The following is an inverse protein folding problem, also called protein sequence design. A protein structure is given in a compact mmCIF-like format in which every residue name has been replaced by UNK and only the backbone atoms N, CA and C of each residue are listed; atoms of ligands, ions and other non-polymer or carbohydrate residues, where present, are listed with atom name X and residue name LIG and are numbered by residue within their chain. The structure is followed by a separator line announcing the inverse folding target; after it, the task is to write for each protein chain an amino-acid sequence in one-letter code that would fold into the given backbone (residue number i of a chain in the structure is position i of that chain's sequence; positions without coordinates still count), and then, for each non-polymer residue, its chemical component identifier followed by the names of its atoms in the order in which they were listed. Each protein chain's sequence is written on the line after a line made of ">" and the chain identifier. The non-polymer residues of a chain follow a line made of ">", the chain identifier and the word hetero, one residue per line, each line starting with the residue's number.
data_IF_397996125816
#
_entry.id   IF_397996125816
#
_cell.length_a   1.000
_cell.length_b   1.000
_cell.length_c   1.000
_cell.angle_alpha   90.00
_cell.angle_beta   90.00
_cell.angle_gamma   90.00
#
_symmetry.space_group_name_H-M   'P 1'
#
loop_
_entity.id
_entity.type
_entity.pdbx_description
1 polymer ?
#
# COMPACT_ATOMS: atom_id res chain seq x y z
N UNK A 1 2.94 18.27 8.77
CA UNK A 1 1.62 18.03 8.07
C UNK A 1 1.53 16.11 7.14
N UNK A 2 1.04 15.94 7.79
CA UNK A 2 0.84 14.40 7.27
C UNK A 2 -0.17 13.97 6.26
N UNK A 3 -0.17 13.85 5.55
CA UNK A 3 -0.60 13.87 4.24
C UNK A 3 -1.70 12.40 4.77
N UNK A 4 -2.97 12.61 4.52
CA UNK A 4 -3.61 11.79 4.74
C UNK A 4 -3.72 11.04 3.93
N UNK A 5 -3.43 9.21 3.94
CA UNK A 5 -3.47 8.49 3.17
C UNK A 5 -4.90 8.25 2.08
N UNK A 6 -6.14 8.46 2.44
CA UNK A 6 -7.20 8.95 1.67
C UNK A 6 -7.02 9.35 0.29
N UNK A 7 -5.98 10.39 0.13
CA UNK A 7 -6.21 11.48 -0.88
C UNK A 7 -5.42 10.84 -2.29
N UNK A 8 -5.03 9.37 -2.40
CA UNK A 8 -4.65 9.15 -3.26
C UNK A 8 -5.35 8.10 -3.86
N UNK A 9 -6.37 7.93 -4.87
CA UNK A 9 -7.10 7.30 -5.62
C UNK A 9 -6.83 5.49 -5.97
N UNK A 10 -7.71 5.02 -5.30
CA UNK A 10 -7.13 3.44 -4.79
C UNK A 10 -6.72 2.69 -6.43
N UNK A 11 -6.65 3.35 -7.50
CA UNK A 11 -5.30 3.07 -8.69
C UNK A 11 -4.36 3.42 -8.77
N UNK A 12 -3.99 4.81 -8.10
CA UNK A 12 -2.64 4.71 -7.50
C UNK A 12 -2.24 4.37 -6.46
N UNK A 13 -2.40 4.03 -5.36
CA UNK A 13 -2.14 3.08 -4.37
C UNK A 13 -1.59 1.84 -4.83
N UNK A 14 -2.55 1.12 -5.80
CA UNK A 14 -2.01 -0.21 -6.24
C UNK A 14 -0.98 -0.32 -7.22
N UNK A 15 -0.47 1.32 -7.39
CA UNK A 15 0.43 1.38 -8.60
C UNK A 15 1.65 2.04 -7.53
N UNK A 16 1.58 2.85 -6.74
CA UNK A 16 2.79 2.88 -5.29
C UNK A 16 3.20 1.87 -5.13
N UNK A 17 2.42 0.53 -4.59
CA UNK A 17 2.29 -1.00 -3.63
C UNK A 17 3.50 -1.32 -5.00
N UNK A 18 3.55 -1.00 -5.89
CA UNK A 18 4.31 -1.91 -7.09
C UNK A 18 5.46 -1.19 -7.26
N UNK A 19 5.98 0.16 -6.78
CA UNK A 19 6.98 0.75 -6.62
C UNK A 19 7.66 0.75 -4.83
N UNK A 20 7.64 -0.60 -4.93
CA UNK A 20 8.66 -0.81 -3.03
C UNK A 20 10.01 -1.08 -4.36
N UNK A 21 10.77 -0.22 -3.85
CA UNK A 21 12.11 -0.21 -4.71
C UNK A 21 12.39 -0.49 -6.05
N UNK A 22 12.82 0.72 -6.92
CA UNK A 22 14.09 0.81 -6.29
C UNK A 22 13.91 2.61 -6.20
N UNK A 23 14.80 3.07 -6.01
CA UNK A 23 15.29 4.61 -5.61
C UNK A 23 15.65 5.07 -7.18
N UNK A 24 14.58 5.36 -7.93
CA UNK A 24 14.43 6.13 -9.01
C UNK A 24 15.50 7.03 -9.25
N UNK A 25 16.89 7.07 -9.73
CA UNK A 25 17.66 8.48 -10.30
C UNK A 25 16.32 9.12 -11.27
N UNK A 26 15.90 10.58 -10.37
CA UNK A 26 14.91 11.52 -11.05
C UNK A 26 15.78 11.92 -11.98
N UNK A 27 16.16 11.73 -13.43
CA UNK A 27 16.78 12.49 -14.50
C UNK A 27 16.07 13.72 -14.62
N UNK A 28 14.70 14.15 -14.59
CA UNK A 28 14.07 14.99 -15.35
C UNK A 28 13.46 16.02 -13.26
N UNK A 29 14.44 16.44 -12.59
CA UNK A 29 13.96 16.93 -11.71
C UNK A 29 13.31 18.26 -11.44
N UNK A 30 13.40 18.87 -12.33
CA UNK A 30 13.10 20.50 -13.23
C UNK A 30 11.19 20.37 -13.08
N UNK A 31 11.44 19.13 -14.41
CA UNK A 31 9.60 18.91 -14.66
C UNK A 31 8.58 18.82 -13.13
N UNK A 32 9.40 17.60 -12.32
CA UNK A 32 8.70 17.22 -11.34
C UNK A 32 8.70 18.07 -10.14
N UNK A 33 9.38 19.37 -10.01
CA UNK A 33 9.80 20.15 -8.82
C UNK A 33 8.04 21.35 -9.79
N UNK A 34 8.45 21.56 -10.97
CA UNK A 34 7.40 22.39 -11.27
C UNK A 34 5.99 21.83 -11.74
N UNK A 35 5.85 20.65 -11.59
CA UNK A 35 4.64 20.24 -11.01
C UNK A 35 3.93 20.08 -9.57
N UNK A 36 5.01 20.21 -8.41
CA UNK A 36 4.78 20.03 -7.33
C UNK A 36 4.22 21.37 -7.01
N UNK A 37 5.07 22.15 -7.53
CA UNK A 37 4.74 24.08 -7.30
C UNK A 37 3.54 24.42 -8.12
N UNK A 38 2.84 23.51 -8.58
CA UNK A 38 1.61 23.80 -9.37
C UNK A 38 0.65 23.14 -8.78
N UNK A 39 0.71 21.77 -8.30
CA UNK A 39 -0.10 21.04 -7.39
C UNK A 39 -0.18 22.12 -5.99
N UNK A 40 0.98 22.50 -5.17
CA UNK A 40 1.00 23.06 -4.10
C UNK A 40 0.13 25.21 -4.37
N UNK A 41 0.97 25.42 -5.56
CA UNK A 41 0.05 26.64 -5.46
C UNK A 41 -2.14 26.27 -6.10
N UNK A 42 -2.46 25.20 -6.83
CA UNK A 42 -3.58 25.28 -6.73
C UNK A 42 -4.24 24.76 -5.30
N UNK A 43 -3.73 23.66 -4.76
CA UNK A 43 -4.22 23.44 -2.84
C UNK A 43 -4.35 24.89 -2.33
N UNK A 44 -3.49 25.81 -2.42
CA UNK A 44 -2.99 27.30 -1.53
C UNK A 44 -4.30 28.29 -2.13
N UNK A 45 -5.26 27.89 -2.85
CA UNK A 45 -6.76 28.88 -3.70
C UNK A 45 -7.12 29.29 -3.10
N UNK A 46 -7.73 30.15 -2.54
CA UNK A 46 -8.73 30.48 -1.25
C UNK A 46 -10.15 29.63 -1.38
N UNK A 47 -10.16 29.53 -2.96
CA UNK A 47 -11.45 29.08 -3.30
C UNK A 47 -11.46 27.95 -4.55
N UNK A 48 -11.31 26.59 -4.53
CA UNK A 48 -11.34 26.07 -5.46
C UNK A 48 -12.62 25.94 -6.63
N UNK A 49 -12.66 26.52 -7.52
CA UNK A 49 -14.20 26.12 -8.51
C UNK A 49 -14.00 25.39 -9.32
N UNK A 50 -15.17 24.66 -9.91
CA UNK A 50 -15.06 23.59 -10.65
C UNK A 50 -14.19 23.58 -11.51
N UNK A 51 -13.42 24.50 -12.14
CA UNK A 51 -12.30 24.64 -12.92
C UNK A 51 -10.81 24.44 -12.20
N UNK A 52 -11.09 24.60 -11.21
CA UNK A 52 -9.23 24.81 -10.25
C UNK A 52 -9.17 23.28 -9.93
N UNK A 53 -10.34 21.78 -9.33
CA UNK A 53 -10.58 21.32 -9.28
C UNK A 53 -10.29 20.23 -10.54
N UNK A 54 -10.30 20.65 -11.56
CA UNK A 54 -10.30 19.76 -12.95
C UNK A 54 -9.07 19.70 -13.44
N UNK A 55 -8.25 20.97 -13.20
CA UNK A 55 -6.73 21.61 -13.29
C UNK A 55 -5.84 20.93 -11.96
N UNK A 56 -6.40 20.51 -10.81
CA UNK A 56 -5.56 19.99 -9.97
C UNK A 56 -6.02 18.35 -10.53
N UNK A 57 -6.77 17.66 -10.49
CA UNK A 57 -6.51 16.15 -11.60
C UNK A 57 -5.57 16.23 -12.41
N UNK A 58 -5.57 17.31 -13.40
CA UNK A 58 -4.75 17.44 -14.77
C UNK A 58 -3.65 17.00 -14.33
N UNK A 59 -2.90 18.18 -13.41
CA UNK A 59 -1.58 18.09 -12.77
C UNK A 59 -1.39 16.74 -11.53
N UNK A 60 -2.21 16.16 -11.20
CA UNK A 60 -2.11 14.67 -10.70
C UNK A 60 -1.64 13.99 -11.77
N UNK A 61 -2.73 13.63 -12.67
CA UNK A 61 -2.40 12.95 -13.70
C UNK A 61 -1.11 13.32 -14.67
N UNK A 62 -0.57 14.42 -14.86
CA UNK A 62 0.52 14.76 -15.54
C UNK A 62 1.57 13.74 -14.62
N UNK A 63 1.69 14.61 -13.53
CA UNK A 63 2.83 13.95 -12.31
C UNK A 63 2.74 12.69 -12.50
N UNK A 64 1.93 11.54 -12.49
CA UNK A 64 1.52 10.33 -12.31
C UNK A 64 2.08 9.85 -13.67
N UNK A 65 1.72 10.16 -14.84
CA UNK A 65 2.15 10.15 -16.24
C UNK A 65 3.72 10.16 -16.22
N UNK A 66 4.47 11.36 -15.78
CA UNK A 66 5.78 11.56 -15.61
C UNK A 66 6.63 10.61 -14.57
N UNK A 67 5.96 10.73 -13.76
CA UNK A 67 6.50 9.14 -12.68
C UNK A 67 5.77 7.80 -13.50
N UNK A 68 5.33 7.47 -14.16
CA UNK A 68 4.85 6.60 -14.79
C UNK A 68 5.73 5.89 -15.95
N UNK A 69 6.33 7.27 -16.96
CA UNK A 69 7.06 7.36 -18.07
C UNK A 69 8.51 6.89 -17.81
N UNK A 70 8.68 7.54 -16.51
CA UNK A 70 10.80 6.92 -16.00
C UNK A 70 10.08 6.30 -14.99
N UNK A 71 8.96 5.51 -15.11
CA UNK A 71 9.33 3.88 -14.56
C UNK A 71 9.19 2.89 -15.85
N UNK A 72 8.26 3.21 -17.28
CA UNK A 72 8.24 3.08 -18.41
C UNK A 72 9.73 3.07 -19.17
N UNK A 73 10.38 3.99 -19.01
CA UNK A 73 11.76 4.55 -19.40
C UNK A 73 12.74 3.49 -18.85
N UNK A 74 12.70 2.99 -17.74
CA UNK A 74 13.45 1.78 -17.34
C UNK A 74 13.05 0.66 -17.71
N UNK A 75 11.74 0.00 -17.94
CA UNK A 75 11.48 -1.01 -18.23
C UNK A 75 11.72 -1.47 -19.59
N UNK A 76 11.47 -0.28 -20.41
CA UNK A 76 11.55 -0.78 -22.39
C UNK A 76 12.98 -0.71 -22.63
N UNK A 77 14.00 -0.24 -22.07
CA UNK A 77 15.19 -0.43 -21.98
C UNK A 77 16.59 -1.54 -21.17
N UNK A 78 15.43 -1.93 -20.37
CA UNK A 78 15.95 -3.43 -19.93
C UNK A 78 15.33 -4.24 -19.22
N UNK A 79 14.40 -4.72 -19.89
CA UNK A 79 14.39 -6.07 -20.60
C UNK A 79 15.18 -7.04 -20.07
N UNK A 80 15.61 -7.02 -19.25
CA UNK A 80 16.36 -8.47 -18.32
C UNK A 80 15.26 -9.03 -18.00
N UNK A 81 15.69 -10.82 -18.35
CA UNK A 81 14.43 -11.77 -17.50
C UNK A 81 14.43 -11.19 -16.25
N UNK A 82 13.52 -11.14 -15.71
CA UNK A 82 12.72 -10.46 -14.65
C UNK A 82 13.29 -12.07 -13.77
N UNK A 83 14.10 -11.81 -12.68
CA UNK A 83 14.88 -12.93 -11.94
C UNK A 83 13.72 -13.72 -11.90
N UNK A 84 13.87 -15.27 -11.72
CA UNK A 84 12.72 -16.03 -10.81
C UNK A 84 12.62 -15.58 -9.47
N UNK A 85 13.05 -15.10 -8.70
CA UNK A 85 12.66 -14.66 -7.26
C UNK A 85 12.02 -13.22 -7.85
N UNK A 86 12.42 -12.11 -8.64
CA UNK A 86 11.00 -11.23 -8.70
C UNK A 86 9.78 -11.37 -9.39
N UNK A 87 9.53 -12.66 -10.11
CA UNK A 87 8.56 -12.89 -10.46
C UNK A 87 7.38 -13.72 -9.21
N UNK A 88 8.17 -14.81 -8.37
CA UNK A 88 7.50 -15.14 -7.53
C UNK A 88 7.23 -14.24 -6.76
N UNK A 89 7.72 -13.37 -6.38
CA UNK A 89 7.73 -12.07 -5.58
C UNK A 89 6.55 -10.87 -6.03
N UNK A 90 6.71 -11.05 -7.44
CA UNK A 90 5.17 -10.28 -7.70
C UNK A 90 3.78 -10.96 -7.72
N UNK A 91 3.68 -12.07 -7.74
CA UNK A 91 3.02 -13.29 -7.57
C UNK A 91 2.34 -13.71 -6.77
N UNK A 92 3.36 -13.97 -5.47
CA UNK A 92 2.98 -13.72 -4.24
C UNK A 92 1.96 -12.75 -3.55
N UNK A 93 2.62 -11.09 -4.43
CA UNK A 93 1.55 -9.91 -3.84
C UNK A 93 0.16 -9.75 -4.56
N UNK A 94 -0.26 -10.37 -5.52
CA UNK A 94 -1.21 -10.54 -6.13
C UNK A 94 -2.35 -11.69 -5.22
N UNK A 95 -1.34 -12.69 -5.33
CA UNK A 95 -2.54 -13.91 -3.89
C UNK A 95 -2.87 -13.09 -2.94
N UNK A 96 -1.35 -12.09 -2.24
CA UNK A 96 -1.98 -11.68 -0.62
C UNK A 96 -2.90 -10.91 -0.81
N UNK A 97 -2.87 -9.43 -1.85
CA UNK A 97 -3.84 -9.10 -2.26
C UNK A 97 -5.47 -9.53 -2.49
N UNK A 98 -5.72 -10.60 -3.14
CA UNK A 98 -6.84 -11.16 -3.32
C UNK A 98 -7.49 -12.16 -1.83
N UNK A 99 -6.39 -12.79 -0.94
CA UNK A 99 -6.44 -13.94 -0.30
C UNK A 99 -6.19 -13.43 1.08
N UNK A 100 -5.23 -12.41 1.15
CA UNK A 100 -5.28 -12.00 2.69
C UNK A 100 -6.21 -12.21 3.75
N UNK A 101 -8.06 -12.20 3.62
CA UNK A 101 -8.77 -12.56 4.44
C UNK A 101 -9.00 -13.77 4.69
N UNK A 102 -8.49 -15.07 3.85
CA UNK A 102 -9.26 -16.31 3.80
C UNK A 102 -7.52 -16.96 4.23
N UNK A 103 -6.87 -16.69 3.48
CA UNK A 103 -5.43 -17.22 3.62
C UNK A 103 -5.03 -16.72 4.55
N UNK A 104 -3.99 -17.37 6.04
CA UNK A 104 -3.54 -16.61 6.64
C UNK A 104 -1.76 -17.45 6.72
N UNK A 105 -1.68 -18.61 6.44
CA UNK A 105 -0.65 -18.83 6.68
C UNK A 105 0.58 -18.96 5.28
N UNK A 106 1.93 -18.87 5.46
CA UNK A 106 2.60 -18.58 4.72
C UNK A 106 2.66 -20.12 3.32
N UNK A 107 2.31 -20.96 4.28
CA UNK A 107 1.84 -22.47 3.42
C UNK A 107 0.56 -22.32 2.53
N UNK A 108 -0.06 -22.10 2.56
CA UNK A 108 -1.48 -21.99 1.94
C UNK A 108 -0.66 -20.86 0.33
N UNK A 109 0.15 -19.67 0.32
CA UNK A 109 0.76 -19.18 -0.26
C UNK A 109 1.78 -19.73 -1.27
N UNK A 110 2.30 -20.48 -0.39
CA UNK A 110 3.32 -21.26 -1.19
C UNK A 110 2.67 -22.76 -1.93
N UNK A 111 1.41 -23.32 -1.45
CA UNK A 111 1.24 -23.75 -2.64
C UNK A 111 0.47 -23.96 -3.66
N UNK A 112 -0.04 -22.70 -3.82
CA UNK A 112 -1.33 -21.65 -4.83
C UNK A 112 0.55 -21.26 -5.38
N UNK A 113 1.29 -21.64 -5.43
CA UNK A 113 2.48 -20.99 -6.24
C UNK A 113 3.46 -22.06 -6.91
N UNK A 114 2.98 -23.52 -6.52
CA UNK A 114 3.57 -24.76 -6.27
C UNK A 114 5.36 -24.85 -6.29
N UNK A 115 5.41 -23.78 -4.68
CA UNK A 115 6.70 -24.08 -3.89
C UNK A 115 6.89 -24.61 -2.77
N UNK A 116 8.07 -24.68 -2.49
CA UNK A 116 7.72 -24.93 -0.71
C UNK A 116 7.57 -23.78 0.08
N UNK A 117 7.05 -23.68 1.07
CA UNK A 117 7.42 -22.31 2.19
C UNK A 117 8.33 -21.84 2.31
N UNK A 118 9.38 -22.85 2.75
CA UNK A 118 10.84 -22.78 2.96
C UNK A 118 11.33 -21.11 1.75
N UNK A 119 11.25 -21.89 0.71
CA UNK A 119 11.53 -21.39 -0.43
C UNK A 119 10.88 -19.92 -0.45
N UNK A 120 9.56 -19.99 -0.66
CA UNK A 120 8.42 -18.45 -0.59
C UNK A 120 9.36 -17.41 0.31
N UNK A 121 9.28 -17.68 1.23
CA UNK A 121 9.74 -17.58 2.67
C UNK A 121 11.55 -16.67 2.21
N UNK A 122 11.97 -17.45 1.96
CA UNK A 122 13.44 -17.06 1.38
C UNK A 122 13.38 -15.86 0.02
N UNK A 123 13.00 -16.21 -1.10
CA UNK A 123 12.94 -15.69 -2.03
C UNK A 123 12.15 -13.97 -1.17
N UNK A 124 11.05 -13.95 -0.36
CA UNK A 124 10.60 -12.67 0.02
C UNK A 124 11.57 -11.95 0.57
N UNK A 125 12.14 -12.97 1.39
CA UNK A 125 13.65 -12.02 2.51
C UNK A 125 14.59 -11.15 1.33
N UNK A 126 15.05 -12.25 0.45
CA UNK A 126 16.17 -11.47 -0.40
C UNK A 126 15.31 -10.50 -0.89
N UNK A 127 14.47 -10.47 -1.94
CA UNK A 127 13.45 -9.66 -2.36
C UNK A 127 13.31 -8.28 -2.15
N UNK A 128 13.08 -8.44 -0.78
CA UNK A 128 12.40 -7.55 0.03
C UNK A 128 13.12 -7.21 1.92
N UNK A 129 13.71 -8.20 1.90
CA UNK A 129 13.82 -7.72 3.24
C UNK A 129 13.20 -8.60 4.46
N UNK A 130 11.78 -8.99 3.72
CA UNK A 130 10.69 -8.99 4.76
C UNK A 130 9.99 -10.67 4.89
N UNK A 131 9.89 -11.46 5.77
CA UNK A 131 9.20 -12.85 5.58
C UNK A 131 7.98 -12.69 5.14
N UNK A 132 7.83 -13.97 4.95
CA UNK A 132 6.22 -14.09 4.22
C UNK A 132 5.18 -13.75 5.39
N UNK A 133 5.73 -14.11 6.50
CA UNK A 133 4.81 -14.13 7.59
C UNK A 133 4.09 -12.57 7.90
N UNK A 134 5.95 -11.72 7.80
CA UNK A 134 5.51 -10.34 7.78
C UNK A 134 4.40 -9.60 6.94
N UNK A 135 4.53 -9.76 5.70
CA UNK A 135 3.59 -9.43 4.87
C UNK A 135 2.30 -10.09 4.56
N UNK A 136 1.57 -10.86 4.88
CA UNK A 136 0.53 -11.53 5.06
C UNK A 136 0.28 -10.63 6.74
N UNK A 137 0.60 -10.62 7.49
CA UNK A 137 0.47 -9.52 9.07
C UNK A 137 0.31 -8.28 8.34
N UNK A 138 1.36 -7.46 7.89
CA UNK A 138 0.83 -6.45 7.49
C UNK A 138 0.43 -5.38 6.66
N UNK A 139 -0.53 -6.53 5.48
CA UNK A 139 -1.89 -6.31 4.75
C UNK A 139 -2.83 -6.58 5.78
N UNK A 140 -2.62 -7.64 6.77
CA UNK A 140 -4.03 -7.46 6.47
C UNK A 140 -4.35 -6.38 8.42
N UNK A 141 -3.15 -5.99 8.71
CA UNK A 141 -3.06 -4.57 9.92
C UNK A 141 -3.26 -3.44 9.11
N UNK A 142 -3.22 -3.15 7.61
CA UNK A 142 -3.41 -1.92 6.83
C UNK A 142 -4.88 -2.08 6.57
N UNK A 143 -5.63 -3.07 6.52
CA UNK A 143 -6.48 -3.19 6.01
C UNK A 143 -8.14 -2.99 7.61
N UNK A 144 -7.26 -3.56 8.61
CA UNK A 144 -7.85 -3.17 9.96
C UNK A 144 -7.62 -2.05 9.93
N UNK A 145 -6.87 -1.35 9.86
CA UNK A 145 -6.99 0.21 10.39
C UNK A 145 -7.69 0.57 9.30
N UNK A 146 -7.61 0.62 7.97
CA UNK A 146 -8.42 1.27 6.87
C UNK A 146 -10.07 1.16 7.79
N UNK A 147 -10.41 0.01 8.10
CA UNK A 147 -11.88 -0.77 8.59
C UNK A 147 -12.00 0.20 9.89
N UNK A 148 -11.47 0.58 10.76
CA UNK A 148 -11.10 1.54 11.99
C UNK A 148 -11.40 2.80 12.02
N UNK A 149 -10.91 3.01 10.55
CA UNK A 149 -10.83 4.25 10.19
C UNK A 149 -12.17 4.92 9.54
N UNK A 150 -12.46 4.10 8.08
CA UNK A 150 -13.66 4.34 7.67
C UNK A 150 -14.82 4.12 7.87
N UNK A 151 -15.42 3.01 8.92
CA UNK A 151 -16.02 2.24 9.64
C UNK A 151 -16.72 2.15 10.96
N UNK A 152 -17.94 2.42 11.17
CA UNK A 152 -18.02 2.01 12.79
C UNK A 152 -18.59 0.67 13.17
N UNK A 153 -17.57 0.15 12.80
CA UNK A 153 -17.54 -1.94 12.99
C UNK A 153 -16.76 -1.60 14.21
N UNK A 154 -17.45 -2.40 15.23
CA UNK A 154 -16.57 -2.86 15.99
C UNK A 154 -15.60 -3.24 16.05
N UNK A 155 -14.39 -3.35 17.06
CA UNK A 155 -13.68 -4.50 17.14
C UNK A 155 -13.68 -6.03 17.04
N UNK A 156 -14.78 -6.12 17.42
CA UNK A 156 -15.47 -7.34 17.15
C UNK A 156 -15.33 -8.06 15.59
N UNK A 157 -16.14 -7.22 14.84
CA UNK A 157 -17.02 -7.37 13.99
C UNK A 157 -15.69 -7.08 12.63
N UNK A 158 -14.95 -6.19 13.23
CA UNK A 158 -13.43 -6.43 12.25
C UNK A 158 -12.50 -7.58 12.17
N UNK A 159 -12.48 -7.97 13.69
CA UNK A 159 -11.51 -9.12 13.20
C UNK A 159 -12.39 -9.99 12.86
N UNK A 160 -13.73 -10.49 12.97
CA UNK A 160 -14.41 -11.24 12.14
C UNK A 160 -14.20 -10.80 10.20
N UNK A 161 -14.76 -9.94 10.27
CA UNK A 161 -14.38 -9.36 8.74
C UNK A 161 -13.18 -9.69 8.16
N UNK A 162 -11.86 -9.58 8.65
CA UNK A 162 -10.82 -9.93 9.09
C UNK A 162 -10.50 -11.46 8.72
N UNK A 163 -11.11 -12.33 8.95
CA UNK A 163 -11.05 -13.91 8.89
C UNK A 163 -11.01 -14.80 10.06
N UNK A 164 -10.28 -13.53 11.87
CA UNK A 164 -9.76 -13.88 13.05
C UNK A 164 -11.54 -14.91 13.48
N UNK A 165 -11.17 -16.08 14.38
CA UNK A 165 -12.08 -16.45 15.17
C UNK A 165 -12.43 -15.71 16.54
N UNK A 166 -10.92 -15.82 16.89
CA UNK A 166 -11.08 -15.30 17.88
C UNK A 166 -10.89 -13.78 18.32
N UNK A 167 -11.42 -12.38 18.24
CA UNK A 167 -11.35 -11.31 18.11
C UNK A 167 -10.37 -10.53 19.44
N UNK A 168 -10.36 -11.38 20.70
CA UNK A 168 -9.09 -11.28 21.52
C UNK A 168 -7.88 -11.53 21.28
N UNK A 169 -7.59 -12.42 20.82
CA UNK A 169 -6.27 -12.72 19.74
C UNK A 169 -5.94 -11.51 18.59
N UNK A 170 -6.93 -11.37 18.14
CA UNK A 170 -6.74 -9.86 16.89
C UNK A 170 -6.16 -9.20 17.70
N UNK A 171 -6.80 -8.30 18.81
CA UNK A 171 -6.67 -7.01 19.08
C UNK A 171 -5.39 -6.83 19.93
N UNK A 172 -5.06 -8.08 20.87
CA UNK A 172 -3.85 -8.35 21.50
C UNK A 172 -2.53 -8.46 20.29
N UNK A 173 -2.80 -9.02 18.88
CA UNK A 173 -1.91 -9.33 17.72
C UNK A 173 -1.85 -7.50 17.05
N UNK A 174 -2.86 -6.74 16.91
CA UNK A 174 -2.91 -5.30 16.67
C UNK A 174 -2.38 -4.59 17.26
N UNK A 175 -2.63 -4.19 18.86
CA UNK A 175 -1.69 -3.88 19.72
C UNK A 175 0.03 -4.43 19.75
N UNK A 176 0.27 -5.46 19.40
CA UNK A 176 1.52 -6.06 19.51
C UNK A 176 2.54 -5.32 18.36
N UNK A 177 1.70 -5.44 16.81
CA UNK A 177 2.41 -5.13 16.06
C UNK A 177 1.89 -3.20 15.48
N UNK A 178 1.40 -2.47 16.09
CA UNK A 178 0.83 -1.20 16.12
C UNK A 178 0.83 -0.28 17.28
N UNK A 179 1.40 -1.02 18.07
CA UNK A 179 1.37 0.03 19.55
C UNK A 179 0.32 0.26 20.10
N UNK A 180 -0.59 0.49 19.38
CA UNK A 180 -2.26 0.72 19.97
C UNK A 180 -2.63 -0.55 19.78
N UNK A 181 -4.38 -0.19 21.08
CA UNK A 181 -5.25 -1.03 20.24
C UNK A 181 -6.31 -0.45 19.38
N UNK A 182 -6.88 -1.45 18.70
CA UNK A 182 -7.97 -1.11 17.81
C UNK A 182 -8.63 0.40 18.07
N UNK A 183 -9.45 0.25 19.34
CA UNK A 183 -10.16 1.59 19.57
C UNK A 183 -9.50 2.70 19.99
N UNK A 184 -8.21 2.63 20.64
CA UNK A 184 -7.04 3.76 20.79
C UNK A 184 -6.90 3.89 19.56
N UNK A 185 -6.45 3.47 18.65
CA UNK A 185 -6.46 3.65 17.14
C UNK A 185 -6.97 4.35 16.69
N UNK A 186 -8.57 4.22 16.81
CA UNK A 186 -9.93 4.88 15.95
C UNK A 186 -9.88 6.23 16.53
N UNK A 187 -9.68 6.21 18.30
CA UNK A 187 -9.81 7.72 18.83
C UNK A 187 -8.51 9.01 18.37
N UNK A 188 -7.48 8.24 18.17
CA UNK A 188 -6.33 8.98 17.82
C UNK A 188 -6.25 9.19 16.10
N UNK A 189 -7.26 8.80 15.38
CA UNK A 189 -7.91 9.01 14.22
C UNK A 189 -8.69 10.15 13.76
N UNK A 190 -9.80 10.20 15.42
CA UNK A 190 -10.81 11.16 15.00
C UNK A 190 -10.19 12.46 15.70
N UNK A 191 -9.06 12.61 16.35
CA UNK A 191 -8.61 13.37 17.32
C UNK A 191 -8.03 14.13 16.09
N UNK A 192 -7.15 13.69 14.93
CA UNK A 192 -6.33 14.72 14.32
C UNK A 192 -7.58 14.89 12.91
N UNK A 193 -8.89 14.63 13.02
CA UNK A 193 -9.54 14.60 11.80
C UNK A 193 -10.60 16.09 12.46
N UNK A 194 -10.50 16.33 13.99
CA UNK A 194 -11.07 17.91 14.12
C UNK A 194 -10.25 19.20 14.25
#
# INVERSE_FOLDING_TARGET
>A
MEVSPDIIEKDFRNYLDKLSTPVVSVTDSQSLSTLVELIDKSCNASELNSFGVKGLHACLNAFVSVVCNTFSSTQDKHLKPQSRLSQITAAFRQLLEGNFRTLKKPADYAALLSISTAYLNEVLIKTTGFSTSHWIQQHLFLEAKRLLHHTELSSKEIAFELGFEDPAYFARLFKKVNGLTPMDFRKACHDLSG
#
